data_IF_307875736374
#
_entry.id   IF_307875736374
#
_cell.length_a   1.000
_cell.length_b   1.000
_cell.length_c   1.000
_cell.angle_alpha   90.00
_cell.angle_beta   90.00
_cell.angle_gamma   90.00
#
_symmetry.space_group_name_H-M   'P 1'
#
loop_
_entity.id
_entity.type
_entity.pdbx_description
1 polymer ?
#
# COMPACT_ATOMS: atom_id res chain seq x y z
N UNK A 1 8.99 -2.24 10.37
CA UNK A 1 7.97 -1.21 11.32
C UNK A 1 6.79 -1.60 11.42
N UNK A 2 6.14 -0.88 12.45
CA UNK A 2 4.90 -0.99 12.66
C UNK A 2 3.78 0.07 12.01
N UNK A 3 2.13 -0.53 12.06
CA UNK A 3 1.35 0.44 11.84
C UNK A 3 0.38 0.19 12.79
N UNK A 4 -0.71 0.78 13.24
CA UNK A 4 -1.94 0.63 13.48
C UNK A 4 -2.98 1.08 12.44
N UNK A 5 -3.67 0.07 12.25
CA UNK A 5 -4.91 -0.06 11.06
C UNK A 5 -6.13 -0.04 12.05
N UNK A 6 -7.14 0.82 12.69
CA UNK A 6 -8.00 0.82 12.83
C UNK A 6 -7.87 -0.03 14.38
N UNK A 7 -7.04 0.05 15.23
CA UNK A 7 -6.76 -1.06 16.09
C UNK A 7 -5.83 -1.99 15.95
N UNK A 8 -6.12 -2.56 14.78
CA UNK A 8 -4.57 -4.06 14.67
C UNK A 8 -3.29 -3.74 14.40
N UNK A 9 -2.53 -4.20 14.79
CA UNK A 9 -1.14 -4.06 14.65
C UNK A 9 -0.70 -4.59 13.21
N UNK A 10 0.43 -3.83 12.29
CA UNK A 10 0.41 -4.39 10.81
C UNK A 10 2.15 -4.25 11.26
N UNK A 11 2.77 -5.22 10.74
CA UNK A 11 4.21 -4.81 10.95
C UNK A 11 4.45 -4.94 9.12
N UNK A 12 5.18 -3.67 8.70
CA UNK A 12 6.01 -3.50 7.36
C UNK A 12 6.86 -3.98 7.20
N UNK A 13 7.35 -4.90 6.16
CA UNK A 13 8.50 -5.34 5.51
C UNK A 13 9.20 -5.31 4.64
N UNK A 14 10.23 -5.03 4.82
CA UNK A 14 10.82 -4.54 2.94
C UNK A 14 11.53 -6.23 2.51
N UNK A 15 11.45 -6.17 1.48
CA UNK A 15 12.00 -7.90 1.33
C UNK A 15 12.16 -7.39 -0.33
N UNK A 16 13.54 -8.63 -0.84
CA UNK A 16 13.81 -8.59 -1.93
C UNK A 16 12.87 -9.59 -2.69
N UNK A 17 12.90 -9.46 -3.81
CA UNK A 17 12.05 -10.50 -5.08
C UNK A 17 12.93 -11.44 -5.02
N UNK A 18 14.38 -12.17 -4.79
CA UNK A 18 15.11 -13.27 -4.03
C UNK A 18 14.47 -13.67 -3.57
N UNK A 19 14.23 -12.74 -2.29
CA UNK A 19 13.88 -13.68 -0.92
C UNK A 19 12.24 -13.84 -0.77
N UNK A 20 11.37 -13.24 -1.08
CA UNK A 20 10.17 -13.55 -1.42
C UNK A 20 9.35 -13.86 -2.48
N UNK A 21 9.28 -14.82 -3.68
CA UNK A 21 8.56 -15.21 -4.81
C UNK A 21 7.36 -14.80 -4.71
N UNK A 22 6.50 -14.30 -3.98
CA UNK A 22 5.61 -13.41 -3.68
C UNK A 22 5.53 -12.35 -4.35
N UNK A 23 6.70 -11.77 -4.29
CA UNK A 23 6.92 -10.57 -5.07
C UNK A 23 7.09 -10.52 -6.79
N UNK A 24 6.52 -11.95 -7.29
CA UNK A 24 7.04 -12.22 -8.56
C UNK A 24 5.80 -11.16 -9.39
N UNK A 25 6.30 -10.13 -9.74
CA UNK A 25 5.56 -9.36 -10.65
C UNK A 25 4.39 -8.57 -9.36
N UNK A 26 5.11 -8.10 -8.67
CA UNK A 26 4.03 -7.08 -7.79
C UNK A 26 5.41 -6.33 -7.06
N UNK A 27 4.84 -5.19 -6.87
CA UNK A 27 5.84 -4.17 -5.84
C UNK A 27 5.60 -4.07 -4.14
N UNK A 28 4.54 -5.35 -4.07
CA UNK A 28 3.72 -5.37 -2.83
C UNK A 28 3.15 -5.74 -2.53
N UNK A 29 2.71 -6.94 -1.28
CA UNK A 29 1.61 -7.18 -1.06
C UNK A 29 0.60 -7.26 0.78
N UNK A 30 -0.39 -7.57 0.96
CA UNK A 30 -1.08 -7.36 2.10
C UNK A 30 -1.38 -8.97 2.54
N UNK A 31 -0.85 -9.24 4.07
CA UNK A 31 -1.34 -10.21 4.52
C UNK A 31 -2.22 -10.26 5.22
N UNK A 32 -2.84 -10.26 5.45
CA UNK A 32 -4.10 -10.15 6.92
C UNK A 32 -4.40 -11.07 7.61
N UNK A 33 -3.96 -12.49 7.29
CA UNK A 33 -4.07 -13.48 7.92
C UNK A 33 -2.84 -13.61 9.61
N UNK A 34 -2.10 -12.88 9.00
CA UNK A 34 -0.59 -13.20 9.80
C UNK A 34 -0.32 -11.33 10.26
N UNK A 35 -1.03 -10.35 9.52
CA UNK A 35 -1.02 -8.62 9.96
C UNK A 35 0.61 -8.72 9.37
N UNK A 36 0.69 -8.78 7.95
CA UNK A 36 1.88 -8.10 7.58
C UNK A 36 1.87 -8.14 6.16
N UNK A 37 2.29 -6.00 5.76
CA UNK A 37 2.75 -5.46 4.85
C UNK A 37 3.75 -5.97 4.13
N UNK A 38 4.07 -6.54 2.92
CA UNK A 38 5.34 -6.83 2.20
C UNK A 38 5.42 -5.72 1.05
N UNK A 39 6.71 -4.91 0.96
CA UNK A 39 6.57 -4.51 0.16
C UNK A 39 8.30 -4.30 -0.13
N UNK A 40 8.43 -4.64 -1.78
CA UNK A 40 9.79 -5.03 -2.64
C UNK A 40 10.79 -3.57 -2.24
N UNK A 41 12.17 -3.95 -1.45
CA UNK A 41 12.89 -3.07 -1.35
C UNK A 41 13.56 -2.30 -2.50
N UNK A 42 13.05 -2.68 -3.27
CA UNK A 42 13.24 -1.87 -4.86
C UNK A 42 14.53 -1.77 -5.19
N UNK A 43 15.51 -2.80 -4.85
CA UNK A 43 17.13 -2.37 -4.83
C UNK A 43 17.74 -3.14 -6.19
N UNK A 44 16.76 -4.57 -6.62
CA UNK A 44 17.30 -5.30 -7.46
C UNK A 44 16.76 -4.70 -8.77
N UNK A 45 15.81 -3.55 -8.96
CA UNK A 45 15.24 -2.65 -9.76
C UNK A 45 16.43 -1.79 -10.12
N UNK A 46 17.49 -1.25 -9.23
CA UNK A 46 18.53 -0.05 -9.91
C UNK A 46 18.62 -0.09 -11.00
N UNK A 47 18.98 -1.00 -11.54
CA UNK A 47 19.42 -0.68 -13.32
C UNK A 47 18.72 -1.34 -14.24
N UNK A 48 17.55 -1.57 -14.01
CA UNK A 48 15.97 -1.54 -14.79
C UNK A 48 16.21 -0.74 -15.68
N UNK A 49 16.15 -0.87 -17.08
CA UNK A 49 16.08 0.47 -17.62
C UNK A 49 15.12 0.74 -17.89
N UNK A 50 13.86 -0.32 -17.74
CA UNK A 50 12.32 0.31 -17.57
C UNK A 50 11.45 0.42 -16.29
N UNK A 51 12.26 0.37 -15.02
CA UNK A 51 11.76 0.65 -13.86
C UNK A 51 12.18 2.41 -13.86
N UNK A 52 11.13 2.78 -13.02
CA UNK A 52 10.93 3.99 -12.66
C UNK A 52 11.98 4.46 -12.21
N UNK A 53 13.05 5.61 -12.17
CA UNK A 53 13.92 6.34 -11.86
C UNK A 53 14.17 6.75 -10.28
N UNK A 54 13.09 7.11 -9.54
CA UNK A 54 12.35 7.27 -8.39
C UNK A 54 11.95 6.17 -7.13
N UNK A 55 12.65 5.60 -7.36
CA UNK A 55 12.52 3.77 -7.00
C UNK A 55 12.08 4.44 -5.56
N UNK A 56 12.64 5.15 -4.64
CA UNK A 56 12.39 5.36 -3.24
C UNK A 56 11.01 6.27 -2.79
N UNK A 57 10.68 7.08 -3.70
CA UNK A 57 9.21 7.79 -3.57
C UNK A 57 8.64 6.80 -4.03
N UNK A 58 8.90 6.21 -5.43
CA UNK A 58 7.80 4.99 -5.70
C UNK A 58 7.27 3.78 -4.81
N UNK A 59 8.53 3.25 -3.68
CA UNK A 59 8.42 2.52 -2.82
C UNK A 59 7.36 3.22 -1.65
N UNK A 60 7.95 4.39 -1.00
CA UNK A 60 6.79 5.31 0.14
C UNK A 60 4.78 5.30 -1.09
N UNK A 61 4.95 5.45 -2.42
CA UNK A 61 3.79 4.64 -2.52
C UNK A 61 3.10 3.95 -2.46
N UNK A 62 3.87 2.64 -2.76
CA UNK A 62 3.49 1.29 -2.45
C UNK A 62 3.27 0.88 -0.79
N UNK A 63 3.87 1.54 -0.20
CA UNK A 63 3.93 1.77 1.18
C UNK A 63 2.01 1.86 1.50
N UNK A 64 1.81 3.11 1.17
CA UNK A 64 0.31 3.35 1.32
C UNK A 64 -0.62 3.01 0.84
N UNK A 65 0.20 2.38 -0.41
CA UNK A 65 -1.22 1.23 -1.38
C UNK A 65 -1.60 -0.52 -0.67
N UNK A 66 -0.62 -0.88 0.14
CA UNK A 66 -0.86 -1.95 1.16
C UNK A 66 -1.49 -1.35 2.19
N UNK A 67 -0.82 -0.37 2.97
CA UNK A 67 -1.61 0.37 3.70
C UNK A 67 -3.01 0.58 3.84
N UNK A 68 -3.29 1.13 2.44
CA UNK A 68 -5.03 1.34 2.54
C UNK A 68 -5.42 -0.03 2.14
N UNK A 69 -5.23 -1.10 1.79
CA UNK A 69 -5.60 -2.37 1.48
C UNK A 69 -6.14 -2.87 2.90
N UNK A 70 -5.31 -2.53 3.59
CA UNK A 70 -5.60 -3.13 5.77
C UNK A 70 -6.70 -2.20 5.81
N UNK A 71 -6.73 -0.71 5.94
CA UNK A 71 -7.72 0.18 6.21
C UNK A 71 -9.34 -0.76 5.61
N UNK A 72 -9.12 -1.05 4.49
CA UNK A 72 -10.33 -1.20 3.90
C UNK A 72 -10.70 -2.97 4.24
N UNK A 73 -9.66 -3.41 4.43
CA UNK A 73 -10.09 -4.99 5.43
C UNK A 73 -10.71 -5.11 6.59
N UNK A 74 -9.83 -4.16 7.54
CA UNK A 74 -10.20 -4.22 9.40
C UNK A 74 -11.48 -3.34 8.91
N UNK A 75 -11.84 -2.68 8.37
CA UNK A 75 -12.85 -1.92 8.35
C UNK A 75 -14.29 -2.89 7.34
N UNK A 76 -14.00 -4.04 7.03
CA UNK A 76 -14.56 -5.06 6.47
C UNK A 76 -15.70 -4.58 5.22
N UNK A 77 -14.89 -3.28 4.75
CA UNK A 77 -15.53 -3.15 3.25
C UNK A 77 -14.87 -4.04 2.35
N UNK A 78 -14.09 -4.29 2.46
CA UNK A 78 -13.31 -5.50 2.08
C UNK A 78 -13.96 -6.62 1.25
N UNK A 79 -14.98 -7.29 2.93
CA UNK A 79 -15.85 -8.24 2.47
C UNK A 79 -16.86 -8.21 2.20
N UNK A 80 -17.44 -6.81 2.15
CA UNK A 80 -18.89 -5.98 2.38
C UNK A 80 -19.30 -5.39 0.80
N UNK A 81 -18.44 -4.91 0.07
CA UNK A 81 -18.65 -4.36 -1.24
C UNK A 81 -19.37 -5.02 -2.04
N UNK A 82 -20.20 -5.54 -2.03
CA UNK A 82 -20.67 -6.76 -3.33
C UNK A 82 -21.66 -5.51 -3.31
N UNK A 83 -22.85 -4.88 -3.03
CA UNK A 83 -23.28 -3.84 -3.25
C UNK A 83 -23.00 -2.93 -4.86
N UNK A 84 -21.47 -2.49 -4.58
CA UNK A 84 -21.04 -1.28 -5.70
C UNK A 84 -19.96 -2.16 -5.78
N UNK A 85 -19.78 -2.55 -7.31
CA UNK A 85 -18.93 -2.94 -8.41
C UNK A 85 -17.31 -2.65 -7.59
N UNK A 86 -17.09 -3.82 -6.17
CA UNK A 86 -16.15 -4.14 -5.61
C UNK A 86 -15.05 -2.83 -5.44
N UNK A 87 -16.42 -1.71 -4.67
CA UNK A 87 -15.04 -0.39 -4.59
C UNK A 87 -13.43 -0.57 -4.58
N UNK A 88 -13.77 -1.14 -2.79
CA UNK A 88 -13.41 -1.39 -1.81
C UNK A 88 -12.11 -2.79 -2.38
N UNK A 89 -11.88 -3.30 -3.47
CA UNK A 89 -11.03 -3.97 -3.70
C UNK A 89 -10.49 -3.92 -5.19
N UNK A 90 -10.97 -2.48 -5.67
CA UNK A 90 -10.44 -1.73 -6.92
C UNK A 90 -9.01 -0.88 -6.81
N UNK A 91 -8.11 -1.60 -7.41
CA UNK A 91 -6.89 -1.12 -7.45
C UNK A 91 -6.78 0.44 -7.88
N UNK A 92 -7.38 0.86 -9.00
CA UNK A 92 -6.81 1.82 -9.37
C UNK A 92 -7.48 2.74 -8.53
N UNK A 93 -8.70 2.86 -7.60
CA UNK A 93 -9.02 3.74 -6.31
C UNK A 93 -7.72 3.50 -5.52
N UNK A 94 -7.19 2.67 -4.99
CA UNK A 94 -6.53 2.20 -4.02
C UNK A 94 -5.19 2.83 -4.21
N UNK A 95 -5.06 2.89 -5.73
CA UNK A 95 -3.69 3.58 -6.29
C UNK A 95 -4.02 5.16 -6.30
N UNK A 96 -4.70 5.68 -6.60
CA UNK A 96 -4.85 6.81 -6.51
C UNK A 96 -4.87 7.38 -5.35
N UNK A 97 -5.75 6.52 -4.19
CA UNK A 97 -5.68 7.22 -2.83
C UNK A 97 -3.96 6.92 -2.24
N UNK A 98 -3.67 6.14 -2.55
CA UNK A 98 -1.95 5.84 -2.25
C UNK A 98 -1.11 7.22 -3.29
N UNK A 99 -1.63 7.81 -3.69
CA UNK A 99 -0.66 8.98 -4.89
C UNK A 99 -1.77 10.05 -4.25
N UNK A 100 -2.55 10.68 -3.85
CA UNK A 100 -3.63 11.65 -3.33
C UNK A 100 -3.26 11.56 -2.05
N UNK A 101 -2.94 10.66 -1.34
CA UNK A 101 -3.62 10.96 0.07
C UNK A 101 -2.24 12.24 0.83
N UNK A 102 -0.96 12.24 0.38
CA UNK A 102 0.17 12.94 0.73
C UNK A 102 -0.47 15.13 0.56
N UNK A 103 -1.35 14.83 -1.07
CA UNK A 103 -1.57 15.81 -1.39
C UNK A 103 -2.97 16.37 -0.70
N UNK A 104 -3.93 15.19 -0.54
CA UNK A 104 -4.76 15.27 0.34
C UNK A 104 -4.76 16.05 2.29
N UNK A 105 -3.90 15.26 2.68
CA UNK A 105 -3.66 15.31 3.96
C UNK A 105 -2.92 17.05 4.20
N UNK A 106 -2.01 17.39 3.51
CA UNK A 106 -1.30 18.70 2.86
C UNK A 106 -3.10 19.84 2.78
N UNK A 107 -3.94 19.61 2.16
CA UNK A 107 -4.74 20.11 1.84
C UNK A 107 -5.63 20.68 3.25
N UNK A 108 -5.87 19.42 3.62
CA UNK A 108 -6.69 19.51 4.70
C UNK A 108 -6.03 20.15 6.26
N UNK A 109 -4.75 20.25 6.22
CA UNK A 109 -4.02 20.91 7.45
C UNK A 109 -4.24 22.18 7.06
N UNK A 110 -4.08 22.76 5.61
CA UNK A 110 -4.16 24.33 5.14
C UNK A 110 -5.49 24.34 5.82
N UNK A 111 -6.83 23.82 5.94
CA UNK A 111 -7.69 23.89 5.86
C UNK A 111 -7.98 24.02 7.31
N UNK A 112 -7.18 23.84 7.81
CA UNK A 112 -7.41 23.86 9.85
C UNK A 112 -8.31 22.53 10.13
N UNK A 113 -8.54 21.64 9.32
CA UNK A 113 -9.67 20.37 9.48
C UNK A 113 -9.17 19.35 9.68
N UNK A 114 -7.94 18.64 10.24
CA UNK A 114 -7.00 17.48 10.43
C UNK A 114 -6.39 18.33 11.64
#
# INVERSE_FOLDING_TARGET
MKVDVLGTEYTIEFRKQSDDPTLKDRDGYFDHSVCVLVVDEMTEHANDPNAVRDLMNYRKQVVRHEIIHAFLFESGLHGSSMGTENWATNEEMIDWLALQSPKLFKAFKQAECM
#
